data_IF_277808654013
#
_entry.id   IF_277808654013
#
_cell.length_a   1.000
_cell.length_b   1.000
_cell.length_c   1.000
_cell.angle_alpha   90.00
_cell.angle_beta   90.00
_cell.angle_gamma   90.00
#
_symmetry.space_group_name_H-M   'P 1'
#
loop_
_entity.id
_entity.type
_entity.pdbx_description
1 polymer ?
#
# COMPACT_ATOMS: atom_id res chain seq x y z
N UNK A 1 12.98 5.67 8.39
CA UNK A 1 11.41 6.16 7.89
C UNK A 1 10.68 6.37 8.81
N UNK A 2 9.78 7.46 8.50
CA UNK A 2 8.75 7.32 9.87
C UNK A 2 7.45 6.94 9.03
N UNK A 3 6.93 6.04 9.97
CA UNK A 3 5.75 5.40 9.62
C UNK A 3 4.40 6.10 10.46
N UNK A 4 3.21 6.00 9.85
CA UNK A 4 2.13 6.15 10.85
C UNK A 4 1.29 5.27 10.72
N UNK A 5 1.09 5.06 12.20
CA UNK A 5 0.42 3.69 13.04
C UNK A 5 -1.04 4.50 13.03
N UNK A 6 -2.47 4.31 12.27
CA UNK A 6 -3.67 4.90 12.87
C UNK A 6 -4.36 3.56 13.39
N UNK A 7 -4.80 3.37 14.23
CA UNK A 7 -6.42 2.11 14.68
C UNK A 7 -7.55 3.28 14.18
N UNK A 8 -8.16 2.58 13.27
CA UNK A 8 -9.28 2.97 12.48
C UNK A 8 -10.48 2.17 13.07
N UNK A 9 -11.68 3.08 13.62
CA UNK A 9 -13.03 2.56 13.97
C UNK A 9 -14.05 2.93 13.08
N UNK A 10 -13.74 4.04 12.41
CA UNK A 10 -15.01 4.18 11.29
C UNK A 10 -14.33 4.97 10.18
N UNK A 11 -14.81 5.11 8.66
CA UNK A 11 -14.89 5.37 7.72
C UNK A 11 -14.31 7.22 7.65
N UNK A 12 -15.05 7.63 8.29
CA UNK A 12 -14.40 9.01 8.76
C UNK A 12 -13.16 9.39 9.27
N UNK A 13 -12.13 7.98 9.85
CA UNK A 13 -11.05 8.57 10.45
C UNK A 13 -10.03 8.11 9.22
N UNK A 14 -10.81 6.42 8.87
CA UNK A 14 -9.97 6.28 7.03
C UNK A 14 -9.38 7.28 6.23
N UNK A 15 -10.94 7.66 6.25
CA UNK A 15 -10.70 9.09 4.75
C UNK A 15 -9.92 10.48 5.40
N UNK A 16 -9.83 10.77 6.43
CA UNK A 16 -8.69 11.87 7.16
C UNK A 16 -7.93 11.32 6.92
N UNK A 17 -7.33 10.16 6.99
CA UNK A 17 -6.10 9.42 6.64
C UNK A 17 -5.03 10.04 5.39
N UNK A 18 -6.20 9.42 4.87
CA UNK A 18 -5.74 9.43 3.09
C UNK A 18 -5.97 11.08 2.39
N UNK A 19 -6.58 11.80 3.13
CA UNK A 19 -6.54 12.90 2.91
C UNK A 19 -5.04 13.92 3.03
N UNK A 20 -4.83 13.39 4.98
CA UNK A 20 -3.84 14.09 5.40
C UNK A 20 -2.24 13.41 4.39
N UNK A 21 -2.41 12.12 4.37
CA UNK A 21 -1.05 11.66 3.55
C UNK A 21 -0.95 12.39 1.96
N UNK A 22 -1.78 12.28 1.12
CA UNK A 22 -2.44 13.20 0.08
C UNK A 22 -1.23 14.44 0.09
N UNK A 23 -1.72 15.36 1.06
CA UNK A 23 -1.46 16.79 1.19
C UNK A 23 0.04 16.85 1.64
N UNK A 24 0.99 15.65 2.05
CA UNK A 24 2.13 15.74 2.81
C UNK A 24 3.14 16.30 2.19
N UNK A 25 3.95 17.30 2.16
CA UNK A 25 5.29 17.68 1.39
C UNK A 25 6.07 16.61 1.08
N UNK A 26 7.13 17.01 -0.03
CA UNK A 26 7.96 15.75 -0.87
C UNK A 26 8.54 15.83 0.35
N UNK A 27 9.35 14.48 0.59
CA UNK A 27 10.43 14.10 1.78
C UNK A 27 10.28 13.87 2.98
N UNK A 28 8.48 13.87 3.00
CA UNK A 28 8.10 13.02 4.21
C UNK A 28 7.99 12.08 3.59
N UNK A 29 8.10 11.05 5.07
CA UNK A 29 7.84 9.71 4.46
C UNK A 29 6.31 9.68 4.70
N UNK A 30 5.56 8.69 3.90
CA UNK A 30 4.13 8.75 3.28
C UNK A 30 3.57 7.52 3.44
N UNK A 31 3.98 6.76 4.35
CA UNK A 31 3.40 5.11 4.74
C UNK A 31 2.63 5.19 6.01
N UNK A 32 1.36 3.89 5.66
CA UNK A 32 0.82 4.60 7.04
C UNK A 32 -0.16 3.18 7.34
N UNK A 33 -0.30 2.66 8.35
CA UNK A 33 -1.14 1.43 8.70
C UNK A 33 -2.63 1.80 9.04
N UNK A 34 -3.43 1.10 8.32
CA UNK A 34 -4.89 1.57 9.20
C UNK A 34 -5.03 -0.05 9.70
N UNK A 35 -5.19 0.06 10.99
CA UNK A 35 -5.67 -1.53 11.09
C UNK A 35 -7.13 -1.52 12.16
N UNK A 36 -7.74 -2.72 12.66
CA UNK A 36 -9.37 -2.79 13.09
C UNK A 36 -9.58 -4.18 13.23
N UNK A 37 -10.85 -4.32 13.77
CA UNK A 37 -11.71 -5.39 14.17
C UNK A 37 -12.32 -5.59 12.59
N UNK A 38 -12.35 -6.74 12.54
CA UNK A 38 -12.78 -7.59 11.42
C UNK A 38 -14.68 -6.59 11.58
N UNK A 39 -14.70 -6.92 10.55
CA UNK A 39 -16.26 -6.27 9.79
C UNK A 39 -16.47 -5.01 9.84
N UNK A 40 -15.83 -3.92 10.39
CA UNK A 40 -15.65 -2.76 10.21
C UNK A 40 -15.70 -1.85 9.08
N UNK A 41 -15.98 -2.79 7.80
CA UNK A 41 -15.80 -1.75 6.75
C UNK A 41 -14.73 -1.39 5.86
N UNK A 42 -13.42 -1.83 6.56
CA UNK A 42 -12.57 -2.13 5.83
C UNK A 42 -12.22 -2.03 4.81
N UNK A 43 -11.64 -2.80 4.06
CA UNK A 43 -11.74 -3.21 2.64
C UNK A 43 -12.64 -2.22 1.66
N UNK A 44 -14.24 -2.61 2.16
CA UNK A 44 -15.38 -1.56 1.41
C UNK A 44 -14.77 0.14 1.46
N UNK A 45 -14.60 0.52 2.44
CA UNK A 45 -13.56 1.77 2.51
C UNK A 45 -12.35 1.79 1.70
N UNK A 46 -12.11 1.52 2.05
CA UNK A 46 -9.94 1.12 0.86
C UNK A 46 -10.64 1.32 -0.60
N UNK A 47 -11.65 0.23 -0.99
CA UNK A 47 -12.14 0.25 -2.48
C UNK A 47 -12.61 1.54 -2.80
N UNK A 48 -13.58 1.87 -2.10
CA UNK A 48 -14.35 3.38 -2.54
C UNK A 48 -13.25 4.49 -2.49
N UNK A 49 -12.23 4.90 -1.29
CA UNK A 49 -11.23 5.62 -1.40
C UNK A 49 -10.24 5.54 -2.66
N UNK A 50 -10.18 4.29 -2.87
CA UNK A 50 -9.11 4.15 -4.33
C UNK A 50 -9.80 4.15 -5.66
N UNK A 51 -11.41 4.51 -5.81
CA UNK A 51 -11.45 4.77 -6.73
C UNK A 51 -12.02 6.38 -7.12
N UNK A 52 -12.19 7.11 -5.43
CA UNK A 52 -11.95 8.51 -5.23
C UNK A 52 -10.90 9.08 -5.62
N UNK A 53 -9.75 8.93 -5.46
CA UNK A 53 -8.39 9.16 -5.73
C UNK A 53 -7.85 8.90 -6.75
N UNK A 54 -7.86 7.63 -7.36
CA UNK A 54 -7.35 7.06 -8.51
C UNK A 54 -6.14 6.24 -7.99
N UNK A 55 -6.45 5.91 -7.09
CA UNK A 55 -5.52 4.79 -6.26
C UNK A 55 -5.32 3.90 -6.94
N UNK A 56 -4.44 2.93 -6.53
CA UNK A 56 -3.87 1.51 -7.05
C UNK A 56 -4.40 0.58 -5.81
N UNK A 57 -5.15 0.10 -6.23
CA UNK A 57 -5.72 -0.81 -5.07
C UNK A 57 -5.62 -2.54 -5.11
N UNK A 58 -4.87 -3.04 -4.34
CA UNK A 58 -4.12 -4.21 -4.16
C UNK A 58 -4.22 -5.45 -3.06
N UNK A 59 -5.08 -6.57 -3.47
CA UNK A 59 -5.73 -7.78 -2.35
C UNK A 59 -4.22 -7.98 -1.98
N UNK A 60 -3.63 -8.30 -0.81
CA UNK A 60 -2.52 -9.12 -0.46
C UNK A 60 -3.31 -11.04 -0.32
N UNK A 61 -2.48 -11.33 -0.70
CA UNK A 61 -3.09 -13.06 -0.83
C UNK A 61 -1.94 -13.98 0.09
N UNK A 62 -2.15 -15.44 0.24
CA UNK A 62 -1.99 -16.00 1.44
C UNK A 62 -0.67 -16.50 0.15
N UNK A 63 0.39 -17.04 0.58
CA UNK A 63 1.74 -17.34 -0.16
C UNK A 63 2.18 -16.40 -1.43
N UNK A 64 1.62 -14.74 -1.41
CA UNK A 64 1.73 -13.98 -2.44
C UNK A 64 3.47 -13.49 -2.40
N UNK A 65 4.31 -14.09 -3.05
CA UNK A 65 5.58 -13.69 -3.13
C UNK A 65 6.06 -12.54 -3.93
N UNK A 66 7.59 -11.72 -3.81
CA UNK A 66 7.95 -10.12 -3.95
C UNK A 66 7.30 -10.09 -5.51
N UNK A 67 7.48 -11.58 -6.32
CA UNK A 67 7.37 -11.61 -7.85
C UNK A 67 5.64 -11.78 -8.13
N UNK A 68 4.93 -12.00 -7.39
CA UNK A 68 3.53 -12.09 -7.88
C UNK A 68 2.90 -10.40 -7.38
N UNK A 69 3.80 -10.05 -6.29
CA UNK A 69 3.17 -8.29 -5.75
C UNK A 69 3.49 -7.93 -6.82
N UNK A 70 4.97 -7.43 -7.41
CA UNK A 70 5.16 -7.00 -8.62
C UNK A 70 4.40 -6.98 -9.83
N UNK A 71 4.21 -8.34 -9.90
CA UNK A 71 2.91 -8.73 -11.49
C UNK A 71 1.76 -8.24 -11.31
N UNK A 72 1.25 -7.92 -10.09
CA UNK A 72 0.04 -7.32 -10.17
C UNK A 72 -0.24 -5.75 -9.79
N UNK A 73 1.10 -5.13 -9.25
CA UNK A 73 0.98 -3.65 -9.57
C UNK A 73 0.99 -3.41 -10.67
N UNK A 74 1.99 -4.03 -11.54
CA UNK A 74 1.99 -3.81 -12.90
C UNK A 74 0.76 -3.74 -13.91
N UNK A 75 0.25 -4.82 -13.47
CA UNK A 75 -1.12 -4.73 -13.87
C UNK A 75 -2.34 -3.73 -13.64
N UNK A 76 -2.01 -3.44 -12.72
CA UNK A 76 -2.89 -2.70 -11.91
C UNK A 76 -2.47 -1.04 -12.65
N UNK A 77 -1.77 -1.03 -13.20
CA UNK A 77 -1.16 0.21 -13.84
C UNK A 77 -1.07 -0.29 -15.22
N UNK A 78 -1.91 -0.78 -15.92
CA UNK A 78 -2.69 -1.41 -17.41
C UNK A 78 -1.23 -1.79 -18.32
N UNK A 79 -0.36 -2.54 -17.76
CA UNK A 79 1.09 -2.79 -18.21
C UNK A 79 1.18 -3.92 -18.21
N UNK A 80 1.61 -4.70 -19.01
CA UNK A 80 2.00 -6.43 -19.43
C UNK A 80 3.05 -6.49 -18.28
N UNK A 81 3.29 -7.59 -17.36
CA UNK A 81 4.06 -7.61 -16.51
C UNK A 81 5.33 -8.39 -17.34
N UNK A 82 6.56 -8.35 -16.91
CA UNK A 82 7.45 -9.14 -17.46
C UNK A 82 8.40 -10.63 -16.97
N UNK A 83 8.64 -11.03 -17.48
CA UNK A 83 9.21 -11.91 -16.71
C UNK A 83 10.17 -12.10 -15.37
N UNK A 84 11.28 -10.89 -15.47
CA UNK A 84 12.02 -10.93 -14.59
C UNK A 84 11.47 -9.55 -13.86
N UNK A 85 11.65 -9.64 -12.09
CA UNK A 85 11.09 -9.02 -11.45
C UNK A 85 11.59 -7.73 -11.62
N UNK A 86 13.05 -7.33 -11.67
CA UNK A 86 13.72 -6.22 -11.64
C UNK A 86 12.85 -5.03 -12.66
N UNK A 87 12.97 -5.74 -13.99
CA UNK A 87 11.83 -5.50 -14.86
C UNK A 87 10.53 -4.75 -14.66
N UNK A 88 10.09 -5.33 -14.04
CA UNK A 88 8.50 -4.96 -13.33
C UNK A 88 8.56 -3.95 -12.07
N UNK A 89 9.55 -3.85 -11.24
CA UNK A 89 9.75 -2.71 -10.26
C UNK A 89 10.30 -1.54 -11.21
N UNK A 90 11.40 -1.56 -11.77
CA UNK A 90 11.67 -0.93 -12.56
C UNK A 90 10.34 -0.29 -13.40
N UNK A 91 9.28 -0.72 -14.12
CA UNK A 91 8.18 -0.82 -14.54
C UNK A 91 7.26 0.33 -13.57
N UNK A 92 7.44 0.10 -12.26
CA UNK A 92 6.17 0.50 -11.18
C UNK A 92 7.20 1.92 -11.26
N UNK A 93 7.81 1.76 -10.83
CA UNK A 93 9.00 3.36 -10.40
C UNK A 93 8.97 4.23 -11.28
N UNK A 94 8.85 3.55 -12.31
CA UNK A 94 8.72 4.93 -13.64
C UNK A 94 7.56 5.23 -14.08
N UNK A 95 6.43 4.48 -13.83
CA UNK A 95 5.07 4.79 -13.72
C UNK A 95 4.47 5.92 -12.67
N UNK A 96 5.52 5.39 -11.52
CA UNK A 96 4.63 6.12 -10.34
C UNK A 96 5.55 7.45 -10.12
N UNK A 97 6.46 7.69 -10.82
CA UNK A 97 7.45 8.87 -11.07
C UNK A 97 6.72 9.78 -12.09
N UNK A 98 6.36 9.20 -12.96
CA UNK A 98 5.74 9.77 -14.18
C UNK A 98 4.11 10.99 -13.59
N UNK A 99 3.41 9.57 -12.97
CA UNK A 99 1.90 10.23 -12.52
C UNK A 99 1.77 9.15 -11.12
N UNK A 100 2.08 9.92 -9.82
CA UNK A 100 2.39 9.99 -8.91
C UNK A 100 0.94 9.26 -8.41
N UNK A 101 0.74 8.31 -7.62
CA UNK A 101 -1.10 7.24 -7.11
C UNK A 101 -0.14 7.32 -5.99
N UNK A 102 -1.93 6.94 -5.15
CA UNK A 102 -1.45 6.16 -3.20
C UNK A 102 -1.74 5.11 -4.01
N UNK A 103 -1.22 4.41 -3.01
CA UNK A 103 -0.83 2.72 -3.16
C UNK A 103 -1.65 2.38 -1.98
N UNK A 104 -2.78 1.72 -2.01
CA UNK A 104 -3.66 0.54 -0.96
C UNK A 104 -3.52 -0.81 -1.13
N UNK A 105 -2.71 -1.32 0.10
CA UNK A 105 -2.82 -2.62 0.08
C UNK A 105 -3.34 -3.27 1.25
N UNK A 106 -4.56 -4.13 0.88
CA UNK A 106 -5.33 -4.76 1.48
C UNK A 106 -4.80 -5.96 2.06
N UNK A 107 -5.27 -6.05 3.07
CA UNK A 107 -5.12 -7.57 3.62
C UNK A 107 -3.62 -7.91 4.04
N UNK A 108 -2.99 -7.06 4.71
CA UNK A 108 -1.41 -6.70 4.74
C UNK A 108 -1.04 -7.86 5.66
N UNK A 109 -2.05 -8.54 6.32
CA UNK A 109 -1.74 -9.66 7.17
C UNK A 109 -1.11 -10.70 6.65
N UNK A 110 -1.12 -10.53 5.90
CA UNK A 110 -1.11 -12.22 4.65
C UNK A 110 0.80 -12.20 4.34
N UNK A 111 1.20 -10.99 4.33
CA UNK A 111 2.82 -10.60 4.73
C UNK A 111 3.25 -10.07 5.54
N UNK A 112 2.98 -10.62 6.48
CA UNK A 112 3.62 -10.20 7.77
C UNK A 112 4.56 -10.96 8.07
N UNK A 113 4.58 -12.17 7.41
CA UNK A 113 5.65 -12.80 7.48
C UNK A 113 6.96 -12.84 6.52
N UNK A 114 6.73 -12.27 5.34
CA UNK A 114 7.52 -11.82 4.49
C UNK A 114 7.98 -10.38 4.63
N UNK A 115 9.14 -10.17 4.99
CA UNK A 115 9.43 -8.62 5.09
C UNK A 115 10.02 -8.17 4.03
N UNK A 116 10.52 -9.14 3.02
CA UNK A 116 11.26 -9.00 1.80
C UNK A 116 10.03 -8.04 0.89
N UNK A 117 9.11 -8.53 0.95
CA UNK A 117 7.58 -8.03 0.40
C UNK A 117 7.48 -6.93 0.90
N UNK A 118 7.31 -6.60 2.14
CA UNK A 118 7.34 -5.43 2.75
C UNK A 118 8.31 -4.43 2.49
N UNK A 119 9.53 -4.94 2.27
CA UNK A 119 10.84 -3.44 1.86
C UNK A 119 10.66 -3.14 0.70
N UNK A 120 10.01 -4.27 -0.14
CA UNK A 120 9.93 -4.12 -1.59
C UNK A 120 9.08 -2.61 -1.83
N UNK A 121 8.01 -2.85 -0.98
CA UNK A 121 7.02 -1.76 -0.83
C UNK A 121 7.85 -0.29 -0.52
N UNK A 122 8.59 -0.61 0.38
CA UNK A 122 9.11 0.63 1.07
C UNK A 122 10.22 1.54 -0.18
N UNK A 123 11.02 0.24 -0.66
CA UNK A 123 11.69 1.01 -1.73
C UNK A 123 10.65 1.70 -2.92
N UNK A 124 9.81 1.06 -2.90
CA UNK A 124 8.98 1.54 -4.42
C UNK A 124 8.17 3.32 -3.96
N UNK A 125 7.95 2.86 -2.53
CA UNK A 125 7.90 4.56 -1.30
C UNK A 125 9.18 5.42 -1.55
N UNK A 126 9.93 4.49 -1.21
CA UNK A 126 11.33 5.64 -0.89
C UNK A 126 11.78 6.11 -2.78
N UNK A 127 11.65 5.55 -3.46
CA UNK A 127 12.05 5.91 -5.16
C UNK A 127 11.06 6.85 -5.71
N UNK A 128 9.86 6.81 -4.92
CA UNK A 128 8.60 7.60 -5.66
C UNK A 128 8.28 8.57 -5.14
N UNK A 129 8.01 8.23 -4.03
CA UNK A 129 7.49 9.77 -2.86
C UNK A 129 5.93 9.09 -2.72
N UNK A 130 5.56 7.87 -3.35
CA UNK A 130 4.27 8.33 -3.77
C UNK A 130 3.89 7.10 -2.29
N UNK A 131 2.57 8.16 -1.34
CA UNK A 131 1.94 7.47 -0.74
C UNK A 131 1.61 5.50 -0.07
N UNK A 132 1.79 5.22 0.57
CA UNK A 132 1.45 3.51 0.50
C UNK A 132 0.43 3.47 2.02
N UNK A 133 -0.47 3.00 1.86
CA UNK A 133 -1.33 2.27 2.94
C UNK A 133 -1.63 1.06 3.26
N UNK A 134 -1.32 0.64 4.12
CA UNK A 134 -1.42 -1.11 4.48
C UNK A 134 -2.77 -1.08 5.40
N UNK A 135 -3.61 -1.52 5.04
CA UNK A 135 -4.61 -1.89 5.71
C UNK A 135 -4.67 -3.57 6.22
N UNK A 136 -5.39 -3.69 7.54
CA UNK A 136 -4.87 -4.68 8.21
C UNK A 136 -5.81 -5.20 9.78
N UNK A 137 -5.78 -5.97 10.11
CA UNK A 137 -6.28 -5.98 11.52
C UNK A 137 -5.68 -5.77 13.35
N UNK A 138 -6.25 -5.55 13.73
CA UNK A 138 -5.49 -5.43 14.98
C UNK A 138 -4.19 -5.32 15.55
N UNK A 139 -3.63 -7.01 15.21
CA UNK A 139 -2.60 -7.37 15.61
C UNK A 139 -1.41 -6.85 14.83
N UNK A 140 -1.66 -6.63 13.50
CA UNK A 140 -0.72 -6.31 12.51
C UNK A 140 0.21 -5.56 13.11
N UNK A 141 0.05 -4.00 13.72
CA UNK A 141 1.10 -3.46 13.93
C UNK A 141 2.26 -3.63 15.05
N UNK A 142 1.97 -4.67 15.68
CA UNK A 142 2.63 -5.33 16.46
C UNK A 142 3.92 -5.95 16.01
N UNK A 143 3.55 -6.49 14.76
CA UNK A 143 4.59 -7.00 13.98
C UNK A 143 5.55 -5.76 12.75
N UNK A 144 4.89 -5.04 12.47
CA UNK A 144 5.39 -3.82 11.52
C UNK A 144 6.01 -3.13 12.31
N UNK A 145 6.24 -2.78 13.71
CA UNK A 145 6.89 -2.35 14.49
C UNK A 145 8.39 -2.86 14.98
N UNK A 146 8.42 -4.14 14.39
CA UNK A 146 9.94 -4.58 14.90
C UNK A 146 10.90 -4.44 13.90
#
# INVERSE_FOLDING_TARGET
>A
MNKTFVKTQNVRNFIGLIENLHNKPKNIPKMALVYGEPGLGKSQTALWLACKYDAIYLRAANLMSVRWLLEELVKEMDEIPSYLSSNNFNIIVRKLKAKPQLIIIDEIDYLMNDFKTIETLRDIHDKTECPIVFVGMSLVHKKLER
#
